data_IF_880069548785
#
_entry.id   IF_880069548785
#
_cell.length_a   1.000
_cell.length_b   1.000
_cell.length_c   1.000
_cell.angle_alpha   90.00
_cell.angle_beta   90.00
_cell.angle_gamma   90.00
#
_symmetry.space_group_name_H-M   'P 1'
#
loop_
_entity.id
_entity.type
_entity.pdbx_description
1 polymer ?
#
# COMPACT_ATOMS: atom_id res chain seq x y z
N UNK A 1 12.73 18.96 45.51
CA UNK A 1 13.27 17.43 45.21
C UNK A 1 13.28 16.69 43.91
N UNK A 2 12.06 17.35 43.12
CA UNK A 2 11.82 16.35 42.04
C UNK A 2 11.93 17.13 40.98
N UNK A 3 12.92 18.14 40.69
CA UNK A 3 13.29 18.52 39.69
C UNK A 3 14.75 18.31 38.74
N UNK A 4 15.39 17.44 40.42
CA UNK A 4 16.88 17.35 39.89
C UNK A 4 16.70 15.40 39.07
N UNK A 5 15.60 14.68 39.60
CA UNK A 5 14.78 13.26 39.02
C UNK A 5 14.89 13.69 37.67
N UNK A 6 14.08 14.36 37.18
CA UNK A 6 13.39 14.15 35.84
C UNK A 6 15.37 14.72 35.02
N UNK A 7 15.89 15.32 35.12
CA UNK A 7 17.24 15.53 34.62
C UNK A 7 18.28 14.46 34.51
N UNK A 8 18.08 13.56 35.36
CA UNK A 8 18.74 12.27 35.49
C UNK A 8 18.25 10.90 34.31
N UNK A 9 17.09 10.87 33.64
CA UNK A 9 16.41 10.39 33.13
C UNK A 9 16.63 10.81 31.77
N UNK A 10 16.62 12.21 31.46
CA UNK A 10 17.02 12.37 29.91
C UNK A 10 18.36 12.14 29.58
N UNK A 11 19.19 11.96 30.54
CA UNK A 11 20.70 11.75 29.93
C UNK A 11 20.83 10.37 29.41
N UNK A 12 19.49 9.42 29.88
CA UNK A 12 20.20 7.53 29.28
C UNK A 12 19.65 7.58 28.21
N UNK A 13 18.76 8.04 27.34
CA UNK A 13 18.21 7.94 26.48
C UNK A 13 17.99 9.14 25.29
N UNK A 14 19.08 9.22 24.88
CA UNK A 14 18.73 11.05 23.90
C UNK A 14 17.95 10.67 22.43
N UNK A 15 18.36 9.50 22.02
CA UNK A 15 17.49 9.16 20.74
C UNK A 15 16.50 8.49 20.45
N UNK A 16 15.37 8.45 21.50
CA UNK A 16 14.33 8.03 21.47
C UNK A 16 13.59 8.97 21.57
N UNK A 17 13.71 10.23 22.31
CA UNK A 17 12.83 11.33 22.56
C UNK A 17 12.31 11.87 20.75
N UNK A 18 13.43 12.07 20.16
CA UNK A 18 14.04 12.92 18.98
C UNK A 18 12.73 12.09 18.16
N UNK A 19 12.75 11.18 17.60
CA UNK A 19 11.90 9.45 17.24
C UNK A 19 10.27 10.47 17.29
N UNK A 20 9.87 10.64 18.25
CA UNK A 20 8.66 10.34 18.70
C UNK A 20 7.99 11.86 18.76
N UNK A 21 8.47 12.67 18.85
CA UNK A 21 8.35 14.00 18.26
C UNK A 21 8.11 14.45 16.72
N UNK A 22 8.99 13.71 15.83
CA UNK A 22 8.67 13.93 14.50
C UNK A 22 7.64 13.32 13.89
N UNK A 23 7.26 11.98 14.67
CA UNK A 23 6.20 11.43 13.71
C UNK A 23 4.91 11.42 14.30
N UNK A 24 4.49 12.11 15.31
CA UNK A 24 3.68 12.64 16.10
C UNK A 24 3.27 13.82 14.99
N UNK A 25 4.54 14.73 14.86
CA UNK A 25 4.01 16.19 14.42
C UNK A 25 3.66 15.35 12.53
N UNK A 26 4.77 14.88 11.97
CA UNK A 26 4.06 14.51 10.65
C UNK A 26 2.97 13.63 10.54
N UNK A 27 2.19 12.66 11.26
CA UNK A 27 0.88 12.55 11.44
C UNK A 27 0.12 13.41 11.80
N UNK A 28 -0.06 14.64 12.44
CA UNK A 28 -0.81 15.86 13.15
C UNK A 28 -0.92 16.23 11.80
N UNK A 29 0.47 16.81 10.78
CA UNK A 29 0.34 17.80 9.62
C UNK A 29 -0.42 16.97 8.72
N UNK A 30 0.00 15.54 8.68
CA UNK A 30 -0.72 15.31 7.31
C UNK A 30 -2.24 15.02 7.48
N UNK A 31 -2.78 15.14 9.00
CA UNK A 31 -4.34 15.28 9.72
C UNK A 31 -4.69 16.16 8.69
N UNK A 32 -4.06 17.56 9.72
CA UNK A 32 -4.85 18.58 8.67
C UNK A 32 -4.42 18.89 7.66
N UNK A 33 -4.05 18.64 6.65
CA UNK A 33 -3.80 18.75 5.60
C UNK A 33 -4.93 17.92 4.27
N UNK A 34 -5.32 16.85 5.11
CA UNK A 34 -6.23 16.18 4.55
C UNK A 34 -7.69 16.59 4.89
N UNK A 35 -7.96 17.27 6.47
CA UNK A 35 -8.81 18.04 6.78
C UNK A 35 -9.49 18.83 5.69
N UNK A 36 -8.10 19.87 5.66
CA UNK A 36 -8.74 21.14 4.76
C UNK A 36 -8.73 20.93 3.71
N UNK A 37 -8.09 19.56 2.84
CA UNK A 37 -8.84 19.39 1.49
C UNK A 37 -10.01 19.26 1.45
N UNK A 38 -10.33 18.12 2.53
CA UNK A 38 -12.12 18.13 2.61
C UNK A 38 -12.76 18.95 2.79
N UNK A 39 -12.42 20.13 3.73
CA UNK A 39 -13.35 21.26 3.60
C UNK A 39 -13.67 22.22 2.45
N UNK A 40 -12.68 22.56 2.07
CA UNK A 40 -12.48 23.16 0.30
C UNK A 40 -13.42 22.51 -0.53
N UNK A 41 -13.05 20.53 -0.66
CA UNK A 41 -13.69 20.05 -1.59
C UNK A 41 -15.11 19.79 -1.15
N UNK A 42 -15.98 20.32 0.07
CA UNK A 42 -17.43 20.03 0.69
C UNK A 42 -17.69 21.53 -0.08
N UNK A 43 -17.08 22.73 0.24
CA UNK A 43 -17.59 24.11 -0.31
C UNK A 43 -17.70 24.35 -1.79
N UNK A 44 -16.73 23.70 -2.68
CA UNK A 44 -17.09 23.68 -3.75
C UNK A 44 -18.28 22.80 -4.73
N UNK A 45 -18.80 21.77 -3.99
CA UNK A 45 -19.90 21.36 -4.15
C UNK A 45 -20.64 22.53 -4.14
N UNK A 46 -21.15 23.16 -3.32
CA UNK A 46 -22.06 24.01 -3.37
C UNK A 46 -22.04 25.24 -4.73
N UNK A 47 -20.77 25.16 -4.70
CA UNK A 47 -20.96 26.44 -5.91
C UNK A 47 -20.13 25.97 -7.44
N UNK A 48 -21.12 24.68 -7.63
CA UNK A 48 -21.06 24.04 -8.81
C UNK A 48 -21.91 24.55 -9.52
N UNK A 49 -22.54 25.70 -9.75
CA UNK A 49 -23.65 26.44 -10.84
C UNK A 49 -22.85 27.16 -11.53
N UNK A 50 -21.74 27.47 -11.52
CA UNK A 50 -20.81 28.12 -12.39
C UNK A 50 -19.65 27.52 -13.54
N UNK A 51 -19.37 27.94 -14.51
CA UNK A 51 -18.55 26.81 -15.42
C UNK A 51 -17.19 27.28 -15.14
N UNK A 52 -16.56 27.22 -14.12
CA UNK A 52 -15.67 27.14 -13.34
C UNK A 52 -15.17 25.97 -12.79
N UNK A 53 -13.90 25.04 -13.29
CA UNK A 53 -13.87 23.70 -12.82
C UNK A 53 -12.77 23.70 -11.63
N UNK A 54 -13.49 23.97 -10.19
CA UNK A 54 -12.54 24.23 -9.05
C UNK A 54 -11.59 22.76 -9.24
N UNK A 55 -10.27 23.42 -8.62
CA UNK A 55 -9.48 21.98 -8.61
C UNK A 55 -9.17 21.38 -7.35
N UNK A 56 -10.77 21.51 -6.01
CA UNK A 56 -10.75 20.46 -5.08
C UNK A 56 -11.44 19.25 -5.13
N UNK A 57 -11.99 19.18 -6.32
CA UNK A 57 -12.92 18.26 -6.53
C UNK A 57 -12.07 17.34 -7.65
N UNK A 58 -13.11 15.75 -7.63
CA UNK A 58 -12.39 14.78 -8.54
C UNK A 58 -12.29 14.83 -9.74
N UNK A 59 -11.20 15.18 -10.17
CA UNK A 59 -11.74 15.83 -12.12
C UNK A 59 -12.42 14.37 -12.70
N UNK A 60 -13.47 15.00 -13.12
CA UNK A 60 -14.38 13.84 -14.05
C UNK A 60 -13.60 13.31 -15.19
N UNK A 61 -12.90 14.04 -16.01
CA UNK A 61 -12.17 13.75 -17.12
C UNK A 61 -10.51 13.57 -16.44
N UNK A 62 -9.92 12.51 -17.46
CA UNK A 62 -9.08 12.36 -17.24
C UNK A 62 -7.85 13.73 -17.02
N UNK A 63 -6.99 14.19 -16.52
CA UNK A 63 -6.29 15.34 -15.96
C UNK A 63 -5.19 15.04 -15.81
N UNK A 64 -4.08 13.88 -15.65
CA UNK A 64 -2.75 14.00 -14.81
C UNK A 64 -2.57 15.02 -13.70
N UNK A 65 -2.16 16.15 -13.90
CA UNK A 65 -2.05 17.23 -13.12
C UNK A 65 -3.06 17.45 -12.20
N UNK A 66 -4.49 17.60 -12.61
CA UNK A 66 -5.71 17.53 -11.16
C UNK A 66 -5.35 16.54 -10.57
N UNK A 67 -4.93 15.18 -11.01
CA UNK A 67 -5.54 14.04 -10.65
C UNK A 67 -4.26 14.10 -9.05
N UNK A 68 -2.74 13.92 -9.87
CA UNK A 68 -1.81 14.75 -8.72
C UNK A 68 -1.89 15.74 -8.18
N UNK A 69 -2.37 16.82 -7.92
CA UNK A 69 -3.07 17.88 -7.12
C UNK A 69 -4.04 17.12 -6.22
N UNK A 70 -5.47 16.72 -6.20
CA UNK A 70 -6.20 16.19 -5.69
C UNK A 70 -5.82 15.09 -4.48
N UNK A 71 -4.96 14.23 -5.07
CA UNK A 71 -4.18 12.80 -3.95
C UNK A 71 -2.84 13.92 -3.39
N UNK A 72 -2.27 14.43 -3.88
CA UNK A 72 -1.20 14.62 -3.07
C UNK A 72 -1.49 15.48 -2.03
N UNK A 73 -2.96 16.05 -1.65
CA UNK A 73 -3.38 16.85 -0.41
C UNK A 73 -3.72 15.74 0.53
N UNK A 74 -4.47 14.53 0.41
CA UNK A 74 -5.06 13.24 0.77
C UNK A 74 -3.96 11.91 1.11
N UNK A 75 -3.18 12.60 1.99
CA UNK A 75 -2.06 11.38 2.33
C UNK A 75 -2.69 10.52 2.59
N UNK A 76 -3.35 10.53 3.91
CA UNK A 76 -4.10 9.77 4.51
C UNK A 76 -4.61 8.69 4.21
N UNK A 77 -5.76 9.30 3.72
CA UNK A 77 -6.54 8.30 2.70
C UNK A 77 -5.65 7.73 1.53
N UNK A 78 -4.99 8.02 0.87
CA UNK A 78 -4.04 7.27 0.18
C UNK A 78 -3.34 6.08 1.22
N UNK A 79 -2.64 6.44 1.83
CA UNK A 79 -1.89 5.58 2.93
C UNK A 79 -2.93 4.39 3.54
N UNK A 80 -4.28 4.64 3.86
CA UNK A 80 -5.58 4.23 4.52
C UNK A 80 -6.05 2.55 3.11
N UNK A 81 -5.81 3.22 2.29
CA UNK A 81 -5.82 1.90 1.28
C UNK A 81 -5.19 1.48 0.65
N UNK A 82 -3.77 2.34 0.56
CA UNK A 82 -2.28 1.02 0.49
C UNK A 82 -2.74 -0.04 2.25
N UNK A 83 -2.85 0.38 3.13
CA UNK A 83 -3.16 -0.78 4.06
C UNK A 83 -4.07 -1.53 3.79
N UNK A 84 -5.11 -1.13 3.51
CA UNK A 84 -6.35 -2.30 3.54
C UNK A 84 -6.04 -3.14 2.08
N UNK A 85 -5.07 -2.66 0.98
CA UNK A 85 -4.72 -3.46 0.37
C UNK A 85 -3.25 -4.37 0.43
N UNK A 86 -2.80 -4.11 1.33
CA UNK A 86 -1.46 -4.77 1.93
C UNK A 86 -1.97 -5.77 3.02
N UNK A 87 -2.69 -5.09 4.01
CA UNK A 87 -3.29 -6.60 4.75
C UNK A 87 -3.91 -7.70 4.08
N UNK A 88 -4.31 -7.24 3.23
CA UNK A 88 -5.22 -8.75 2.23
C UNK A 88 -4.42 -9.59 1.38
N UNK A 89 -3.11 -8.66 1.04
CA UNK A 89 -2.10 -9.22 0.05
C UNK A 89 -0.82 -9.92 0.73
N UNK A 90 -0.49 -8.98 1.94
CA UNK A 90 0.95 -9.10 2.68
C UNK A 90 1.11 -10.52 3.36
N UNK A 91 0.20 -11.18 3.92
CA UNK A 91 0.22 -12.34 4.19
C UNK A 91 0.48 -13.32 3.10
N UNK A 92 -0.31 -13.40 1.95
CA UNK A 92 0.03 -14.68 1.06
C UNK A 92 1.52 -14.52 0.15
N UNK A 93 1.94 -12.94 0.15
CA UNK A 93 3.24 -12.80 -0.66
C UNK A 93 4.12 -13.03 0.35
N UNK A 94 3.95 -12.87 1.50
CA UNK A 94 4.95 -13.09 2.48
C UNK A 94 5.11 -14.46 2.79
N UNK A 95 4.04 -15.38 2.78
CA UNK A 95 4.08 -16.78 2.39
C UNK A 95 5.00 -17.24 1.47
N UNK A 96 4.83 -16.87 0.15
CA UNK A 96 5.19 -17.29 -1.00
C UNK A 96 6.59 -16.64 -1.03
N UNK A 97 7.64 -15.31 -0.19
CA UNK A 97 8.77 -15.29 -0.42
C UNK A 97 9.59 -16.09 0.60
N UNK A 98 8.32 -16.57 1.45
CA UNK A 98 9.52 -17.37 2.33
C UNK A 98 9.50 -18.85 2.11
N UNK A 99 8.55 -19.59 1.73
CA UNK A 99 8.64 -20.34 1.15
C UNK A 99 9.66 -20.79 -0.07
N UNK A 100 9.53 -19.78 -0.50
CA UNK A 100 10.36 -19.32 -1.66
C UNK A 100 12.19 -19.60 -1.46
N UNK A 101 12.47 -18.44 -0.36
CA UNK A 101 13.73 -18.72 0.31
C UNK A 101 14.14 -20.10 1.22
N UNK A 102 13.25 -20.61 1.74
CA UNK A 102 13.43 -21.67 2.90
C UNK A 102 13.69 -22.84 1.37
N UNK A 103 12.99 -22.64 0.37
CA UNK A 103 13.18 -23.86 -0.97
C UNK A 103 14.62 -23.84 -1.82
N UNK A 104 14.90 -22.82 -1.86
CA UNK A 104 16.57 -22.57 -2.58
C UNK A 104 17.68 -22.62 -1.34
N UNK A 105 17.50 -22.77 0.12
CA UNK A 105 18.48 -23.05 0.63
C UNK A 105 18.41 -24.30 1.38
N UNK A 106 17.66 -25.21 0.30
CA UNK A 106 17.45 -26.89 0.61
C UNK A 106 17.55 -27.77 -0.40
N UNK A 107 18.07 -27.29 -1.68
CA UNK A 107 17.89 -27.46 -3.18
C UNK A 107 19.51 -28.65 -3.14
N UNK A 108 19.79 -29.77 -2.12
CA UNK A 108 20.73 -30.79 -3.37
C UNK A 108 19.25 -31.54 -3.26
N UNK A 109 19.56 -32.03 -4.78
CA UNK A 109 19.04 -32.89 -5.39
C UNK A 109 17.69 -33.86 -5.75
N UNK A 110 16.59 -33.67 -5.15
CA UNK A 110 15.55 -34.52 -5.14
C UNK A 110 13.87 -34.20 -5.51
N UNK A 111 13.83 -32.76 -5.84
CA UNK A 111 12.52 -31.91 -5.79
C UNK A 111 12.01 -31.25 -6.82
N UNK A 112 12.01 -31.75 -8.24
CA UNK A 112 11.74 -31.23 -9.45
C UNK A 112 9.99 -31.22 -9.15
N UNK A 113 9.36 -32.49 -8.98
CA UNK A 113 8.00 -32.66 -9.38
C UNK A 113 7.31 -32.07 -7.94
N UNK A 114 7.81 -31.46 -6.93
CA UNK A 114 7.06 -31.21 -5.87
C UNK A 114 7.02 -29.32 -5.97
N UNK A 115 8.06 -29.15 -6.42
CA UNK A 115 8.22 -27.97 -6.63
C UNK A 115 7.17 -26.91 -7.81
N UNK A 116 6.92 -28.15 -9.13
CA UNK A 116 6.05 -27.45 -9.46
C UNK A 116 4.17 -27.62 -8.86
N UNK A 117 4.22 -27.99 -8.26
CA UNK A 117 2.73 -28.58 -7.43
C UNK A 117 2.53 -27.47 -6.20
N UNK A 118 3.74 -27.09 -5.51
CA UNK A 118 3.63 -25.68 -4.81
C UNK A 118 3.69 -24.59 -5.61
N UNK A 119 4.27 -24.11 -6.80
CA UNK A 119 3.92 -23.19 -7.86
C UNK A 119 2.17 -22.96 -7.97
N UNK A 120 1.48 -24.05 -7.99
CA UNK A 120 0.41 -24.02 -8.68
C UNK A 120 -0.58 -24.01 -7.36
N UNK A 121 -0.35 -23.77 -6.25
CA UNK A 121 -0.85 -23.80 -5.35
C UNK A 121 -0.57 -22.13 -4.70
N UNK A 122 0.30 -21.53 -5.09
CA UNK A 122 1.07 -20.35 -5.12
C UNK A 122 -0.12 -19.15 -6.03
N UNK A 123 0.66 -19.95 -7.41
CA UNK A 123 -0.90 -18.98 -8.10
C UNK A 123 -2.12 -18.88 -8.12
N UNK A 124 -2.83 -20.13 -7.41
CA UNK A 124 -3.87 -20.33 -7.12
C UNK A 124 -4.72 -19.09 -5.92
N UNK A 125 -3.71 -18.87 -4.66
CA UNK A 125 -3.77 -18.08 -3.94
C UNK A 125 -3.53 -16.95 -4.42
N UNK A 126 -2.85 -16.44 -5.40
CA UNK A 126 -2.87 -15.16 -5.53
C UNK A 126 -3.87 -14.79 -6.99
N UNK A 127 -4.22 -15.36 -7.23
CA UNK A 127 -5.73 -15.70 -8.19
C UNK A 127 -6.67 -15.28 -6.89
N UNK A 128 -7.02 -15.86 -5.83
CA UNK A 128 -7.73 -16.00 -5.18
C UNK A 128 -7.88 -14.34 -4.30
N UNK A 129 -6.51 -13.57 -3.97
CA UNK A 129 -6.04 -12.87 -3.21
C UNK A 129 -6.55 -11.35 -4.40
N UNK A 130 -5.88 -11.79 -5.63
CA UNK A 130 -6.60 -10.40 -6.58
C UNK A 130 -8.01 -10.39 -6.53
N UNK A 131 -8.94 -12.00 -6.71
CA UNK A 131 -10.36 -11.81 -6.62
C UNK A 131 -10.68 -11.23 -5.46
N UNK A 132 -10.37 -10.91 -4.39
CA UNK A 132 -10.57 -10.28 -3.29
C UNK A 132 -10.60 -8.85 -3.06
N UNK A 133 -9.37 -8.55 -3.82
CA UNK A 133 -8.99 -7.00 -3.48
C UNK A 133 -10.62 -6.12 -4.83
N UNK A 134 -10.75 -6.87 -6.17
CA UNK A 134 -11.62 -5.87 -6.63
C UNK A 134 -11.04 -6.24 -8.20
N UNK A 135 -11.87 -5.08 -8.89
CA UNK A 135 -11.87 -5.52 -10.56
C UNK A 135 -10.52 -4.54 -10.55
N UNK A 136 -10.14 -3.61 -10.03
CA UNK A 136 -8.71 -3.13 -10.29
C UNK A 136 -7.58 -3.97 -10.83
N UNK A 137 -7.78 -5.45 -9.61
CA UNK A 137 -6.52 -6.01 -9.16
C UNK A 137 -6.55 -7.17 -10.06
N UNK A 138 -7.70 -7.42 -10.60
CA UNK A 138 -8.14 -8.68 -11.30
C UNK A 138 -7.63 -7.90 -13.01
N UNK A 139 -7.92 -6.85 -13.31
CA UNK A 139 -7.35 -6.41 -14.06
C UNK A 139 -5.44 -6.30 -14.29
N UNK A 140 -5.32 -5.81 -13.41
CA UNK A 140 -3.58 -6.23 -13.02
C UNK A 140 -3.20 -7.43 -13.02
N UNK A 141 -3.75 -8.63 -12.40
CA UNK A 141 -3.42 -9.74 -13.15
C UNK A 141 -3.56 -10.36 -14.15
N UNK A 142 -4.77 -9.90 -14.75
CA UNK A 142 -5.01 -10.08 -16.05
C UNK A 142 -3.45 -9.13 -17.48
N UNK A 143 -3.09 -8.13 -16.88
CA UNK A 143 -1.98 -7.49 -17.72
C UNK A 143 -0.32 -8.72 -16.89
N UNK A 144 -0.27 -9.69 -15.72
CA UNK A 144 0.52 -10.30 -15.32
C UNK A 144 0.42 -11.82 -16.39
N UNK A 145 -0.78 -11.99 -16.75
CA UNK A 145 -0.75 -13.27 -17.53
C UNK A 145 -0.50 -13.22 -18.85
N UNK A 146 -0.53 -11.56 -19.63
CA UNK A 146 0.04 -11.77 -20.46
C UNK A 146 1.47 -11.51 -21.15
N UNK A 147 2.47 -11.25 -19.61
CA UNK A 147 4.06 -10.90 -19.61
C UNK A 147 4.75 -12.92 -19.08
N UNK A 148 4.47 -13.25 -20.10
CA UNK A 148 5.40 -14.59 -19.97
C UNK A 148 6.49 -14.60 -18.94
N UNK A 149 7.72 -13.49 -19.23
CA UNK A 149 8.62 -13.16 -19.20
C UNK A 149 8.87 -13.16 -17.65
N UNK A 150 7.73 -12.70 -16.61
CA UNK A 150 7.71 -12.61 -15.38
C UNK A 150 6.95 -13.27 -14.37
N UNK A 151 6.16 -14.34 -14.89
CA UNK A 151 5.43 -15.28 -14.78
C UNK A 151 6.10 -17.13 -15.43
N UNK A 152 6.34 -17.73 -14.49
CA UNK A 152 6.41 -18.99 -14.41
C UNK A 152 5.68 -19.99 -15.48
N UNK A 153 5.60 -20.49 -16.09
CA UNK A 153 4.93 -21.11 -17.31
C UNK A 153 3.44 -22.21 -16.62
N UNK A 154 4.00 -22.65 -15.25
CA UNK A 154 3.48 -23.46 -14.18
C UNK A 154 2.08 -22.52 -13.29
N UNK A 155 2.80 -21.01 -13.05
CA UNK A 155 1.85 -20.02 -12.53
C UNK A 155 0.70 -19.50 -13.97
N UNK A 156 1.14 -19.33 -15.06
CA UNK A 156 0.25 -19.18 -16.17
C UNK A 156 -1.16 -19.45 -16.14
N UNK A 157 -1.05 -21.34 -15.66
CA UNK A 157 -1.93 -22.31 -15.98
C UNK A 157 -3.37 -21.88 -15.36
N UNK A 158 -2.92 -21.37 -13.98
CA UNK A 158 -3.68 -21.69 -12.96
C UNK A 158 -4.32 -20.17 -12.74
N UNK A 159 -3.62 -18.75 -13.40
CA UNK A 159 -4.63 -17.68 -13.86
C UNK A 159 -5.57 -17.72 -14.60
#
# INVERSE_FOLDING_TARGET
>A
MAATMAARLLRRHPISIIGAGGSVGAITYANYVEWKAQQLAKDDDYSSYGDHVLHHQLPREYNREALHRYWSNRPISVMKRLGEVSSQLAPRLGAYVWDFKVQNQSTTSEKHNDGALLQQQHASKFRQALTQLGPAWIKGGQQLSIRPDLVSPVVLKEL
#
